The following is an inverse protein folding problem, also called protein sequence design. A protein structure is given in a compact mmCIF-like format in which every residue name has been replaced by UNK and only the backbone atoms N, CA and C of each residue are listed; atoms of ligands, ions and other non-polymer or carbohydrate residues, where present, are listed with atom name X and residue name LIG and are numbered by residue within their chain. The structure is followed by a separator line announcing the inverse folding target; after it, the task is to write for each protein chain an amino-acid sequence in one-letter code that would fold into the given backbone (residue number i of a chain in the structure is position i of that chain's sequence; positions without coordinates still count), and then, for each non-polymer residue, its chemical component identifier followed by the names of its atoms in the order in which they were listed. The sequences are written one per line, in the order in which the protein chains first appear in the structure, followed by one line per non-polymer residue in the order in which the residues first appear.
data_IF_140298660345
#
_entry.id   IF_140298660345
#
_cell.length_a   1.000
_cell.length_b   1.000
_cell.length_c   1.000
_cell.angle_alpha   90.00
_cell.angle_beta   90.00
_cell.angle_gamma   90.00
#
_symmetry.space_group_name_H-M   'P 1'
#
loop_
_entity.id
_entity.type
_entity.pdbx_description
1 polymer ?
#
# COMPACT_ATOMS: atom_id res chain seq x y z
N UNK A 1 1.27 -28.81 83.84
CA UNK A 1 2.16 -28.31 82.49
C UNK A 1 1.85 -28.81 81.54
N UNK A 2 1.52 -27.48 80.62
CA UNK A 2 0.89 -27.86 78.95
C UNK A 2 2.08 -28.00 78.14
N UNK A 3 2.58 -28.70 77.43
CA UNK A 3 3.08 -28.73 76.42
C UNK A 3 2.73 -28.48 75.20
N UNK A 4 3.35 -27.03 74.90
CA UNK A 4 3.22 -26.79 73.51
C UNK A 4 4.19 -27.36 72.65
N UNK A 5 3.46 -28.20 71.30
CA UNK A 5 4.81 -28.39 70.31
C UNK A 5 4.12 -27.87 69.40
N UNK A 6 5.21 -26.68 68.98
CA UNK A 6 5.01 -25.97 67.62
C UNK A 6 5.65 -27.07 66.56
N UNK A 7 4.44 -27.75 65.71
CA UNK A 7 4.44 -28.06 64.95
C UNK A 7 5.22 -27.06 63.72
N UNK A 8 6.59 -27.61 62.80
CA UNK A 8 7.36 -26.70 61.35
C UNK A 8 6.38 -26.53 60.60
N UNK A 9 5.89 -25.90 59.88
CA UNK A 9 4.84 -25.18 59.04
C UNK A 9 5.95 -26.40 57.48
N UNK A 10 6.79 -27.24 58.08
CA UNK A 10 7.49 -27.87 56.98
C UNK A 10 7.56 -29.84 56.46
N UNK A 11 6.00 -29.89 57.09
CA UNK A 11 6.10 -31.35 57.09
C UNK A 11 4.29 -31.83 56.51
N UNK A 12 4.02 -31.29 55.82
CA UNK A 12 2.34 -31.25 55.63
C UNK A 12 3.23 -31.59 53.70
N UNK A 13 3.58 -32.29 53.74
CA UNK A 13 3.73 -33.44 52.04
C UNK A 13 2.19 -32.97 51.36
N UNK A 14 2.68 -32.02 50.34
CA UNK A 14 1.73 -31.65 49.29
C UNK A 14 1.02 -32.85 48.61
N UNK A 15 0.35 -33.31 48.89
CA UNK A 15 -0.20 -34.34 48.03
C UNK A 15 -0.67 -33.69 46.39
N UNK A 16 0.30 -34.26 45.65
CA UNK A 16 0.14 -34.05 44.15
C UNK A 16 -0.16 -35.17 43.20
N UNK A 17 -1.15 -35.20 42.29
CA UNK A 17 -1.69 -35.69 41.70
C UNK A 17 -1.57 -35.14 40.49
N UNK A 18 -1.97 -36.05 39.29
CA UNK A 18 -2.18 -36.08 37.55
C UNK A 18 -3.39 -35.07 37.13
N UNK A 19 -3.81 -34.44 36.74
CA UNK A 19 -5.03 -33.93 35.84
C UNK A 19 -4.82 -33.62 35.00
N UNK A 20 -5.70 -34.34 33.90
CA UNK A 20 -5.62 -33.68 32.51
C UNK A 20 -6.69 -32.93 32.08
N UNK A 21 -6.98 -32.05 30.88
CA UNK A 21 -7.42 -31.03 30.85
C UNK A 21 -7.70 -30.89 29.19
N UNK A 22 -8.57 -31.23 28.78
CA UNK A 22 -9.09 -30.32 27.53
C UNK A 22 -10.11 -29.31 27.10
N UNK A 23 -9.55 -28.47 26.88
CA UNK A 23 -10.34 -27.33 26.50
C UNK A 23 -11.16 -27.96 25.40
N UNK A 24 -12.44 -26.88 25.88
CA UNK A 24 -13.48 -27.24 24.65
C UNK A 24 -13.46 -26.64 23.21
N UNK A 25 -12.87 -25.16 23.51
CA UNK A 25 -12.61 -24.20 22.14
C UNK A 25 -11.33 -23.63 21.95
N UNK A 26 -10.43 -23.27 23.22
CA UNK A 26 -9.18 -22.53 23.18
C UNK A 26 -7.93 -23.77 22.73
N UNK A 27 -6.83 -23.40 21.90
CA UNK A 27 -6.13 -24.26 22.25
C UNK A 27 -5.14 -24.44 23.31
N UNK A 28 -4.78 -26.06 23.70
CA UNK A 28 -4.10 -26.07 25.01
C UNK A 28 -2.42 -24.94 25.22
N UNK A 29 -2.32 -24.61 23.59
CA UNK A 29 -0.96 -24.08 24.03
C UNK A 29 -1.33 -21.76 23.81
N UNK A 30 -2.34 -21.83 23.62
CA UNK A 30 -2.82 -20.03 23.87
C UNK A 30 -2.72 -20.26 25.53
N UNK A 31 -3.72 -21.01 26.46
CA UNK A 31 -3.74 -21.12 27.69
C UNK A 31 -2.64 -21.43 28.69
N UNK A 32 -1.90 -22.21 28.24
CA UNK A 32 -0.46 -22.50 28.54
C UNK A 32 0.44 -21.61 29.53
N UNK A 33 0.65 -19.67 29.01
CA UNK A 33 0.93 -18.59 29.52
C UNK A 33 0.08 -18.30 30.55
N UNK A 34 -1.16 -18.11 30.16
CA UNK A 34 -1.69 -17.73 31.47
C UNK A 34 -2.18 -18.69 32.66
N UNK A 35 -2.41 -20.08 32.23
CA UNK A 35 -2.07 -20.86 33.65
C UNK A 35 -1.02 -20.66 34.23
N UNK A 36 0.69 -20.91 33.68
CA UNK A 36 1.24 -20.83 34.20
C UNK A 36 1.59 -19.17 35.34
N UNK A 37 0.76 -18.77 34.94
CA UNK A 37 0.77 -17.49 36.15
C UNK A 37 -0.15 -17.87 37.34
N UNK A 38 -1.33 -18.65 36.97
CA UNK A 38 -1.98 -19.28 38.45
C UNK A 38 -1.00 -20.14 39.53
N UNK A 39 0.02 -21.22 38.59
CA UNK A 39 0.63 -22.32 38.92
C UNK A 39 1.91 -21.83 38.97
N UNK A 40 2.63 -21.45 39.51
CA UNK A 40 4.23 -20.59 38.60
C UNK A 40 4.84 -21.98 39.80
N UNK A 41 4.51 -22.97 40.41
CA UNK A 41 5.54 -24.18 40.76
C UNK A 41 4.69 -25.13 40.26
N UNK A 42 3.71 -25.28 39.41
CA UNK A 42 3.32 -26.27 39.07
C UNK A 42 3.65 -26.79 37.68
N UNK A 43 4.19 -28.46 37.73
CA UNK A 43 4.62 -28.96 36.62
C UNK A 43 3.53 -29.49 35.62
N UNK A 44 3.63 -28.72 33.98
CA UNK A 44 2.40 -29.34 33.23
C UNK A 44 3.17 -29.26 32.15
N UNK A 45 2.41 -30.35 31.21
CA UNK A 45 3.08 -30.41 29.87
C UNK A 45 1.77 -30.48 28.96
N UNK A 46 1.76 -29.87 27.25
CA UNK A 46 1.25 -29.57 26.39
C UNK A 46 0.89 -31.16 25.71
N UNK A 47 0.36 -31.81 25.53
CA UNK A 47 -0.18 -32.58 24.11
C UNK A 47 -0.62 -31.80 22.56
N UNK A 48 0.16 -31.56 22.03
CA UNK A 48 -0.71 -30.64 21.08
C UNK A 48 -1.24 -31.47 19.87
N UNK A 49 -1.29 -32.69 19.89
CA UNK A 49 -2.63 -32.97 18.86
C UNK A 49 -3.45 -33.84 19.62
N UNK A 50 -3.98 -34.00 20.90
CA UNK A 50 -4.77 -33.76 21.38
C UNK A 50 -5.72 -32.94 22.39
N UNK A 51 -4.79 -31.58 21.99
CA UNK A 51 -5.60 -30.46 22.52
C UNK A 51 -5.56 -30.81 24.25
N UNK A 52 -4.55 -31.25 24.78
CA UNK A 52 -4.68 -31.55 26.01
C UNK A 52 -3.41 -30.52 27.30
N UNK A 53 -3.98 -30.85 28.01
CA UNK A 53 -2.87 -29.83 29.02
C UNK A 53 -3.19 -30.96 30.13
N UNK A 54 -1.89 -31.44 30.66
CA UNK A 54 -1.77 -32.51 31.50
C UNK A 54 -0.79 -31.69 33.13
N UNK A 55 -1.82 -31.94 33.98
CA UNK A 55 -0.98 -31.01 34.61
C UNK A 55 -0.42 -32.05 36.26
N UNK A 56 0.65 -31.77 36.82
CA UNK A 56 0.98 -32.10 37.93
C UNK A 56 0.84 -31.12 39.16
N UNK A 57 -0.65 -31.07 39.99
CA UNK A 57 -0.75 -29.57 40.58
C UNK A 57 -1.39 -30.54 42.00
N UNK A 58 -1.10 -29.56 43.31
CA UNK A 58 -2.19 -30.14 44.28
C UNK A 58 -3.46 -30.14 44.08
N UNK A 59 -4.50 -29.99 45.54
CA UNK A 59 -6.29 -29.73 45.30
C UNK A 59 -6.75 -28.09 44.94
N UNK A 60 -5.65 -27.28 45.82
CA UNK A 60 -5.83 -26.19 45.96
C UNK A 60 -5.41 -25.55 44.26
N UNK A 61 -4.29 -25.76 43.56
CA UNK A 61 -3.86 -25.40 42.36
C UNK A 61 -4.81 -26.04 41.61
N UNK A 62 -5.46 -26.82 41.47
CA UNK A 62 -6.59 -27.44 40.32
C UNK A 62 -8.12 -26.78 40.57
N UNK A 63 -7.80 -26.18 41.57
CA UNK A 63 -9.40 -25.06 41.82
C UNK A 63 -9.05 -23.98 41.04
N UNK A 64 -7.46 -23.31 40.92
CA UNK A 64 -7.43 -22.04 40.32
C UNK A 64 -7.10 -22.62 38.58
N UNK A 65 -7.04 -23.37 38.53
CA UNK A 65 -6.58 -23.68 37.03
C UNK A 65 -7.93 -24.28 36.57
N UNK A 66 -8.70 -24.93 37.02
CA UNK A 66 -10.30 -25.11 36.78
C UNK A 66 -11.06 -24.01 36.49
N UNK A 67 -11.21 -22.63 37.64
CA UNK A 67 -11.83 -21.72 37.43
C UNK A 67 -10.83 -20.87 36.43
N UNK A 68 -9.79 -20.78 36.40
CA UNK A 68 -8.99 -19.92 34.90
C UNK A 68 -9.62 -20.62 33.42
N UNK A 69 -9.30 -21.84 33.54
CA UNK A 69 -9.55 -22.74 31.84
C UNK A 69 -11.50 -21.97 32.19
N UNK A 70 -12.50 -22.51 32.72
CA UNK A 70 -13.63 -21.83 32.90
C UNK A 70 -13.90 -20.44 32.52
N UNK A 71 -13.07 -19.76 32.56
CA UNK A 71 -13.30 -18.14 32.58
C UNK A 71 -12.82 -17.78 30.90
N UNK A 72 -11.89 -18.61 30.59
CA UNK A 72 -11.28 -18.29 29.18
C UNK A 72 -10.95 -19.02 28.11
N UNK A 73 -11.53 -20.52 28.06
CA UNK A 73 -12.04 -21.31 27.70
C UNK A 73 -13.31 -20.89 26.91
N UNK A 74 -13.57 -19.70 26.00
CA UNK A 74 -14.89 -19.44 25.91
C UNK A 74 -14.63 -19.18 24.00
N UNK A 75 -15.96 -19.37 23.31
CA UNK A 75 -16.02 -18.77 21.75
C UNK A 75 -15.40 -17.31 21.45
N UNK A 76 -14.55 -17.57 20.80
CA UNK A 76 -13.85 -16.48 19.99
C UNK A 76 -14.33 -15.81 18.61
N UNK A 77 -14.98 -14.81 18.78
CA UNK A 77 -15.44 -14.34 17.73
C UNK A 77 -15.15 -14.01 16.95
N UNK A 78 -15.26 -14.23 15.15
CA UNK A 78 -14.96 -13.65 14.13
C UNK A 78 -14.99 -12.23 13.65
N UNK A 79 -14.00 -11.64 13.11
CA UNK A 79 -15.04 -10.69 12.37
C UNK A 79 -14.51 -10.57 10.86
N UNK A 80 -15.49 -10.04 9.71
CA UNK A 80 -14.64 -9.71 8.84
C UNK A 80 -14.73 -8.37 8.53
N UNK A 81 -13.62 -8.27 7.88
CA UNK A 81 -13.18 -7.17 7.25
C UNK A 81 -13.32 -6.90 5.63
N UNK A 82 -14.07 -6.22 5.32
CA UNK A 82 -14.24 -5.49 3.62
C UNK A 82 -13.28 -4.04 3.64
N UNK A 83 -12.62 -4.06 2.82
CA UNK A 83 -12.06 -2.47 2.33
C UNK A 83 -12.81 -2.40 1.21
N UNK A 84 -12.71 -1.03 0.84
CA UNK A 84 -13.34 -0.98 -0.57
C UNK A 84 -12.04 0.28 -0.99
N UNK A 85 -10.95 -0.03 -1.98
CA UNK A 85 -10.35 1.30 -2.39
C UNK A 85 -10.38 1.72 -3.59
N UNK A 86 -10.85 3.11 -3.56
CA UNK A 86 -11.23 3.75 -4.83
C UNK A 86 -10.54 4.56 -5.24
N UNK A 87 -9.97 4.91 -6.30
CA UNK A 87 -8.68 5.66 -6.71
C UNK A 87 -9.73 6.13 -8.68
N UNK A 88 -9.67 7.05 -8.58
CA UNK A 88 -10.07 8.11 -10.34
C UNK A 88 -9.08 8.76 -10.26
N UNK A 89 -8.31 8.94 -11.37
CA UNK A 89 -7.37 9.81 -12.24
C UNK A 89 -8.68 9.96 -13.47
N UNK A 90 -8.37 11.69 -14.15
CA UNK A 90 -8.58 12.67 -14.55
C UNK A 90 -6.95 13.24 -15.37
N UNK A 91 -7.46 13.05 -16.88
CA UNK A 91 -6.49 13.76 -17.41
C UNK A 91 -6.94 14.74 -18.34
N UNK A 92 -6.77 15.46 -18.42
CA UNK A 92 -7.52 16.92 -19.87
C UNK A 92 -5.58 17.66 -19.99
N UNK A 93 -5.61 17.23 -21.60
CA UNK A 93 -4.87 17.97 -22.03
C UNK A 93 -5.34 19.09 -22.97
N UNK A 94 -5.03 19.97 -23.02
CA UNK A 94 -5.09 21.09 -24.43
C UNK A 94 -4.10 21.64 -25.04
N UNK A 95 -3.57 21.60 -26.39
CA UNK A 95 -2.63 21.91 -27.20
C UNK A 95 -3.56 22.93 -28.24
N UNK A 96 -3.42 24.20 -28.27
CA UNK A 96 -3.40 25.25 -28.84
C UNK A 96 -2.39 26.03 -29.62
N UNK A 97 -2.47 26.14 -30.77
CA UNK A 97 -1.38 27.63 -31.20
C UNK A 97 -0.34 26.63 -32.44
N UNK A 98 0.07 27.55 -32.82
CA UNK A 98 1.34 27.31 -33.99
C UNK A 98 2.76 27.13 -33.02
N UNK A 99 3.29 26.06 -33.47
CA UNK A 99 4.83 25.94 -33.27
C UNK A 99 5.70 25.93 -33.73
N UNK A 100 6.64 27.02 -34.00
CA UNK A 100 7.53 27.69 -34.96
C UNK A 100 8.97 26.70 -34.39
N UNK A 101 9.65 25.42 -35.33
CA UNK A 101 10.34 25.35 -35.19
C UNK A 101 11.82 25.84 -36.48
N UNK A 102 13.03 26.00 -36.39
CA UNK A 102 13.84 27.11 -36.13
C UNK A 102 14.94 26.06 -36.99
N UNK A 103 15.61 26.08 -38.24
CA UNK A 103 16.64 25.00 -38.82
C UNK A 103 17.86 25.76 -38.43
N UNK A 104 18.90 25.85 -37.98
CA UNK A 104 20.30 26.71 -38.07
C UNK A 104 20.71 26.82 -39.21
N UNK A 105 21.00 28.19 -39.65
CA UNK A 105 21.89 28.74 -40.37
C UNK A 105 22.77 27.71 -41.17
N UNK A 106 22.71 26.55 -41.83
CA UNK A 106 24.03 25.96 -42.83
C UNK A 106 24.11 27.04 -43.94
N UNK A 107 24.96 27.45 -44.26
CA UNK A 107 25.53 28.34 -45.62
C UNK A 107 26.38 26.68 -46.03
N UNK A 108 25.17 25.86 -47.43
CA UNK A 108 25.86 24.88 -48.16
C UNK A 108 24.58 24.04 -47.63
N UNK A 109 23.51 23.42 -48.36
CA UNK A 109 22.98 22.51 -48.28
C UNK A 109 21.57 22.13 -49.21
N UNK A 110 22.14 21.46 -50.16
CA UNK A 110 20.56 21.66 -51.15
C UNK A 110 20.15 20.44 -50.33
N UNK A 111 19.23 20.88 -49.19
CA UNK A 111 18.52 19.40 -48.65
C UNK A 111 16.86 20.06 -49.59
N UNK A 112 16.64 19.02 -50.58
CA UNK A 112 15.73 18.65 -51.42
C UNK A 112 14.23 18.46 -50.93
N UNK A 113 14.64 18.10 -49.21
CA UNK A 113 13.68 17.20 -48.12
C UNK A 113 12.56 18.22 -47.85
N UNK A 114 12.87 19.47 -47.76
CA UNK A 114 12.72 20.73 -47.10
C UNK A 114 11.41 21.55 -47.46
N UNK A 115 9.60 21.11 -47.88
CA UNK A 115 8.97 22.13 -48.65
C UNK A 115 8.36 23.43 -48.16
N UNK A 116 8.97 23.57 -46.90
CA UNK A 116 8.52 24.74 -46.29
C UNK A 116 8.98 26.21 -46.03
N UNK A 117 8.25 27.14 -46.63
CA UNK A 117 9.05 28.51 -46.59
C UNK A 117 10.38 28.78 -46.35
N UNK A 118 11.55 29.57 -47.04
CA UNK A 118 12.42 29.86 -46.94
C UNK A 118 12.69 31.14 -46.58
N UNK A 119 13.11 31.80 -45.61
CA UNK A 119 13.04 33.41 -45.89
C UNK A 119 14.79 33.61 -46.50
N UNK A 120 14.71 34.42 -47.45
CA UNK A 120 16.61 34.89 -47.90
C UNK A 120 16.85 35.88 -47.60
N UNK A 121 17.70 36.17 -47.19
CA UNK A 121 18.43 37.33 -46.65
C UNK A 121 19.48 36.99 -46.73
N UNK A 122 20.34 38.68 -46.97
CA UNK A 122 21.50 39.07 -47.66
C UNK A 122 22.37 38.24 -48.47
N UNK A 123 23.47 38.08 -48.52
CA UNK A 123 24.85 37.31 -49.43
C UNK A 123 25.81 36.86 -48.65
N UNK A 124 25.97 35.04 -48.61
CA UNK A 124 27.31 34.95 -48.27
C UNK A 124 28.62 35.45 -48.39
N UNK A 125 29.69 35.12 -48.45
CA UNK A 125 30.99 35.81 -48.97
C UNK A 125 31.11 34.77 -50.78
N UNK A 126 30.38 33.30 -50.76
CA UNK A 126 30.38 32.80 -52.27
C UNK A 126 29.15 33.31 -52.84
N UNK A 127 28.96 34.44 -52.63
CA UNK A 127 27.25 35.22 -53.21
C UNK A 127 26.38 34.73 -53.36
N UNK A 128 25.90 33.30 -52.45
CA UNK A 128 24.64 32.73 -52.31
C UNK A 128 23.54 33.47 -51.05
N UNK A 129 22.54 33.20 -51.39
CA UNK A 129 21.59 33.82 -50.03
C UNK A 129 21.54 32.99 -49.09
N UNK A 130 21.54 33.57 -47.77
CA UNK A 130 21.27 32.88 -46.75
C UNK A 130 19.98 32.72 -46.98
N UNK A 131 19.70 31.20 -46.64
CA UNK A 131 18.31 30.61 -46.29
C UNK A 131 17.66 29.91 -44.83
N UNK A 132 17.07 30.99 -44.40
CA UNK A 132 16.22 30.42 -43.56
C UNK A 132 14.99 29.75 -43.66
N UNK A 133 15.17 28.84 -42.88
CA UNK A 133 14.08 27.70 -42.87
C UNK A 133 13.02 27.49 -41.47
N UNK A 134 11.99 28.17 -41.46
CA UNK A 134 10.91 28.10 -40.84
C UNK A 134 9.78 27.01 -41.09
N UNK A 135 9.13 25.98 -40.30
CA UNK A 135 8.58 25.16 -40.43
C UNK A 135 7.52 25.89 -38.95
N UNK A 136 6.07 26.19 -39.60
CA UNK A 136 5.32 25.98 -38.32
C UNK A 136 4.64 24.47 -38.71
N UNK A 137 4.00 24.25 -37.52
CA UNK A 137 3.29 23.14 -36.72
C UNK A 137 2.26 23.67 -36.37
N UNK A 138 0.62 23.14 -36.68
CA UNK A 138 -0.49 23.73 -36.18
C UNK A 138 -1.01 22.34 -35.35
N UNK A 139 -1.01 22.86 -34.11
CA UNK A 139 -1.36 22.04 -33.11
C UNK A 139 -2.78 22.67 -32.31
N UNK A 140 -3.75 21.68 -32.66
CA UNK A 140 -5.74 21.77 -32.54
C UNK A 140 -5.29 20.44 -31.40
N UNK A 141 -5.32 19.91 -29.98
CA UNK A 141 -5.70 18.48 -29.56
C UNK A 141 -5.88 18.84 -28.45
N UNK A 142 -7.12 18.36 -28.05
CA UNK A 142 -7.89 18.52 -26.89
C UNK A 142 -7.88 16.45 -26.56
N UNK A 143 -7.62 16.01 -25.61
CA UNK A 143 -7.30 14.79 -24.55
C UNK A 143 -7.96 14.84 -23.95
N UNK A 144 -8.98 14.01 -23.65
CA UNK A 144 -9.56 13.60 -21.98
C UNK A 144 -8.92 12.24 -21.41
N UNK A 145 -8.83 11.93 -20.73
CA UNK A 145 -8.61 10.36 -20.14
C UNK A 145 -9.53 10.53 -19.07
N UNK A 146 -10.13 9.17 -18.44
CA UNK A 146 -10.26 9.15 -17.15
C UNK A 146 -9.77 7.22 -17.12
N UNK A 147 -9.46 7.26 -15.70
CA UNK A 147 -9.27 5.96 -15.50
C UNK A 147 -10.13 6.05 -13.99
N UNK A 148 -10.14 4.83 -13.65
CA UNK A 148 -10.99 4.59 -12.09
C UNK A 148 -10.04 2.96 -12.05
N UNK A 149 -9.57 2.75 -10.67
CA UNK A 149 -9.54 1.24 -9.83
C UNK A 149 -10.68 1.37 -8.88
N UNK A 150 -11.16 0.50 -8.93
CA UNK A 150 -12.03 -0.23 -7.51
C UNK A 150 -11.15 -1.98 -6.98
N UNK A 151 -11.02 -1.68 -5.94
CA UNK A 151 -10.24 -3.04 -5.25
C UNK A 151 -11.00 -3.44 -4.16
N UNK A 152 -12.02 -4.36 -3.42
CA UNK A 152 -12.38 -4.78 -2.77
C UNK A 152 -12.00 -5.78 -2.48
N UNK A 153 -10.69 -6.17 -1.29
CA UNK A 153 -10.36 -7.10 -0.97
C UNK A 153 -11.17 -7.27 0.59
N UNK A 154 -11.64 -8.61 1.04
CA UNK A 154 -12.00 -8.95 2.14
C UNK A 154 -11.50 -10.53 2.42
N UNK A 155 -11.72 -9.75 3.75
CA UNK A 155 -10.82 -10.74 5.07
C UNK A 155 -11.48 -11.23 6.20
N UNK A 156 -11.36 -12.36 6.86
CA UNK A 156 -11.62 -12.47 7.95
C UNK A 156 -11.22 -13.23 9.41
N UNK A 157 -10.69 -12.61 10.28
CA UNK A 157 -10.22 -13.14 11.79
C UNK A 157 -10.58 -13.51 12.44
N UNK A 158 -9.69 -14.37 14.03
CA UNK A 158 -10.43 -14.30 14.91
C UNK A 158 -10.40 -12.94 15.74
N UNK A 159 -10.76 -12.86 17.04
CA UNK A 159 -10.90 -11.55 17.57
C UNK A 159 -9.27 -11.87 18.37
N UNK A 160 -8.36 -10.63 18.13
CA UNK A 160 -7.39 -10.32 18.10
C UNK A 160 -6.06 -11.10 17.23
N UNK A 161 -6.40 -11.97 16.71
CA UNK A 161 -5.85 -12.52 15.67
C UNK A 161 -5.87 -11.42 14.70
N UNK A 162 -3.88 -11.57 14.13
CA UNK A 162 -3.58 -10.81 12.59
C UNK A 162 -3.96 -11.80 11.48
N UNK A 163 -4.51 -11.31 10.30
CA UNK A 163 -4.66 -12.03 9.40
C UNK A 163 -4.27 -11.10 8.02
N UNK A 164 -3.53 -11.88 7.25
CA UNK A 164 -3.17 -11.19 5.80
C UNK A 164 -3.85 -11.85 4.50
N UNK A 165 -3.94 -10.80 3.65
CA UNK A 165 -4.41 -11.10 2.35
C UNK A 165 -3.18 -10.17 1.16
N UNK A 166 -2.81 -11.36 0.13
CA UNK A 166 -2.27 -10.60 -0.60
C UNK A 166 -2.90 -11.24 -1.84
N UNK A 167 -3.22 -10.74 -2.99
CA UNK A 167 -4.11 -10.62 -4.10
C UNK A 167 -3.00 -10.12 -5.48
N UNK A 168 -2.18 -10.36 -5.88
CA UNK A 168 -1.37 -10.08 -6.75
C UNK A 168 -0.10 -10.63 -7.53
N UNK A 169 0.35 -10.26 -8.22
CA UNK A 169 1.65 -10.76 -8.32
C UNK A 169 3.25 -10.55 -8.41
N UNK A 170 3.96 -11.14 -8.64
CA UNK A 170 5.25 -11.38 -8.12
C UNK A 170 6.23 -10.58 -9.60
N UNK A 171 6.99 -9.65 -9.46
CA UNK A 171 7.17 -9.08 -10.73
C UNK A 171 8.95 -9.26 -10.90
N UNK A 172 9.75 -9.46 -11.06
CA UNK A 172 11.02 -9.33 -11.56
C UNK A 172 12.01 -7.66 -11.51
N UNK A 173 12.62 -7.60 -10.66
CA UNK A 173 13.44 -6.27 -10.64
C UNK A 173 14.98 -6.45 -10.60
N UNK A 174 15.31 -6.18 -12.01
CA UNK A 174 16.61 -6.56 -12.27
C UNK A 174 17.87 -5.07 -11.23
N UNK A 175 18.78 -5.45 -10.58
CA UNK A 175 19.55 -4.51 -9.54
C UNK A 175 20.57 -4.50 -10.22
N UNK A 176 21.23 -3.79 -10.82
CA UNK A 176 22.67 -3.55 -11.42
C UNK A 176 23.65 -2.86 -10.44
N UNK A 177 24.59 -4.05 -10.10
CA UNK A 177 25.54 -3.05 -9.21
C UNK A 177 27.42 -3.04 -10.08
N UNK A 178 27.85 -1.84 -10.02
CA UNK A 178 28.99 -1.79 -10.65
C UNK A 178 30.39 -1.76 -9.37
N UNK A 179 30.67 -2.77 -9.26
CA UNK A 179 31.97 -3.18 -8.58
C UNK A 179 33.03 -3.48 -8.83
N UNK A 180 34.44 -2.27 -8.60
CA UNK A 180 35.20 -2.70 -9.38
C UNK A 180 35.69 -2.51 -10.73
N UNK A 181 34.27 -2.13 -11.61
CA UNK A 181 34.32 -2.52 -13.07
C UNK A 181 33.67 -3.47 -13.59
N UNK A 182 33.42 -4.50 -12.88
CA UNK A 182 32.70 -5.60 -13.45
C UNK A 182 31.02 -4.82 -12.69
N UNK A 183 30.44 -5.48 -13.76
CA UNK A 183 28.99 -5.23 -13.46
C UNK A 183 28.31 -6.79 -13.34
N UNK A 184 27.70 -6.60 -11.49
CA UNK A 184 26.88 -7.46 -11.17
C UNK A 184 25.45 -7.21 -11.36
N UNK A 185 24.25 -7.96 -11.81
CA UNK A 185 23.18 -8.04 -11.85
C UNK A 185 22.87 -8.85 -11.34
N UNK A 186 21.87 -8.61 -9.67
CA UNK A 186 21.09 -9.39 -9.14
C UNK A 186 19.25 -9.01 -9.59
N UNK A 187 18.41 -10.45 -9.81
CA UNK A 187 17.35 -10.50 -9.72
C UNK A 187 16.46 -10.86 -8.19
N UNK A 188 15.49 -9.86 -8.39
CA UNK A 188 14.59 -9.85 -6.59
C UNK A 188 13.31 -9.68 -7.05
N UNK A 189 12.26 -10.59 -6.47
CA UNK A 189 10.97 -10.09 -6.75
C UNK A 189 10.25 -9.58 -5.84
N UNK A 190 9.30 -8.30 -6.52
CA UNK A 190 8.64 -7.29 -5.83
C UNK A 190 7.14 -8.31 -5.88
N UNK A 191 6.39 -7.99 -4.92
CA UNK A 191 5.09 -8.20 -4.48
C UNK A 191 4.39 -7.20 -4.72
N UNK A 192 3.48 -7.17 -6.14
CA UNK A 192 2.54 -6.07 -6.50
C UNK A 192 1.16 -6.24 -6.53
N UNK A 193 0.13 -5.55 -6.18
CA UNK A 193 -1.24 -6.02 -5.80
C UNK A 193 -1.53 -5.62 -4.68
N UNK A 194 -2.75 -5.87 -4.22
CA UNK A 194 -3.87 -5.51 -3.25
C UNK A 194 -3.29 -6.41 -2.04
N UNK A 195 -2.48 -5.75 -1.02
CA UNK A 195 -2.43 -6.32 0.72
C UNK A 195 -3.19 -5.70 1.13
N UNK A 196 -3.64 -6.91 1.74
CA UNK A 196 -4.66 -6.54 3.56
C UNK A 196 -4.06 -7.02 4.87
N UNK A 197 -3.33 -6.28 5.81
CA UNK A 197 -3.23 -6.58 7.26
C UNK A 197 -4.04 -6.54 8.01
N UNK A 198 -4.61 -7.07 9.00
CA UNK A 198 -5.82 -6.52 9.69
C UNK A 198 -5.64 -7.55 11.07
N UNK A 199 -6.05 -6.81 12.58
CA UNK A 199 -6.28 -6.84 13.49
C UNK A 199 -7.47 -6.43 14.43
N UNK A 200 -8.78 -7.31 14.49
CA UNK A 200 -9.70 -6.74 14.92
C UNK A 200 -9.25 -7.26 16.60
N UNK A 201 -10.15 -6.26 17.37
CA UNK A 201 -10.57 -6.09 18.68
C UNK A 201 -11.92 -6.28 18.82
N UNK A 202 -13.20 -6.83 19.37
CA UNK A 202 -13.99 -6.75 19.84
C UNK A 202 -14.47 -6.02 20.86
N UNK A 203 -14.45 -4.99 21.75
CA UNK A 203 -14.81 -4.94 22.98
C UNK A 203 -15.88 -4.98 23.47
N UNK A 204 -16.24 -4.98 25.01
CA UNK A 204 -17.58 -5.46 25.18
C UNK A 204 -18.71 -4.69 25.22
N UNK A 205 -18.63 -3.73 24.49
CA UNK A 205 -19.91 -2.71 24.09
C UNK A 205 -19.91 -3.00 22.81
N UNK A 206 -19.42 -4.18 22.18
CA UNK A 206 -19.69 -4.50 20.99
C UNK A 206 -19.29 -3.87 19.80
N UNK A 207 -18.55 -3.12 19.83
CA UNK A 207 -17.18 -1.88 18.73
C UNK A 207 -16.26 -2.84 18.35
N UNK A 208 -15.67 -2.55 17.50
CA UNK A 208 -14.24 -3.39 16.98
C UNK A 208 -13.40 -2.77 16.88
N UNK A 209 -12.52 -2.40 17.60
CA UNK A 209 -10.99 -1.81 18.04
C UNK A 209 -10.14 -2.31 16.53
N UNK A 210 -9.56 -1.84 15.65
CA UNK A 210 -8.61 -2.53 14.35
C UNK A 210 -7.54 -1.55 14.03
N UNK A 211 -6.36 -2.60 13.57
CA UNK A 211 -5.74 -2.32 13.09
C UNK A 211 -5.95 -3.16 11.80
N UNK A 212 -5.78 -1.59 10.68
CA UNK A 212 -5.35 -1.61 9.57
C UNK A 212 -4.32 -1.60 8.72
N UNK A 213 -4.00 -2.53 7.50
CA UNK A 213 -3.06 -1.77 6.83
C UNK A 213 -3.17 -2.29 5.40
N UNK A 214 -3.94 -1.15 4.21
CA UNK A 214 -3.71 -1.75 3.02
C UNK A 214 -3.36 -1.23 1.95
N UNK A 215 -2.45 -2.00 0.81
CA UNK A 215 -1.90 -1.69 0.05
C UNK A 215 -2.93 -1.50 -1.49
N UNK A 216 -2.71 -0.88 -1.89
CA UNK A 216 -2.82 -1.13 -3.56
C UNK A 216 -1.47 -1.04 -4.50
N UNK A 217 -0.87 -1.77 -4.89
CA UNK A 217 0.32 -1.06 -5.91
C UNK A 217 0.15 -1.58 -7.32
N UNK A 218 0.58 -1.33 -8.02
CA UNK A 218 0.38 -1.16 -10.03
C UNK A 218 1.57 -1.03 -10.39
N UNK A 219 2.37 -2.49 -11.00
CA UNK A 219 3.18 -2.58 -11.80
C UNK A 219 3.11 -1.54 -13.01
N UNK A 220 3.69 -0.82 -14.04
CA UNK A 220 4.11 -0.35 -15.22
C UNK A 220 5.38 -0.45 -15.94
N UNK A 221 5.33 -1.46 -17.04
CA UNK A 221 6.93 -1.39 -17.32
C UNK A 221 7.02 0.01 -18.10
N UNK A 222 8.42 0.13 -17.78
CA UNK A 222 9.17 1.59 -18.59
C UNK A 222 10.23 0.53 -19.68
N UNK A 223 10.12 0.58 -20.74
CA UNK A 223 10.64 0.07 -22.02
C UNK A 223 11.94 0.36 -22.11
N UNK A 224 11.95 1.77 -21.76
CA UNK A 224 13.68 2.29 -22.18
C UNK A 224 14.15 1.83 -21.28
N UNK A 225 14.24 1.70 -19.76
CA UNK A 225 14.81 0.99 -18.94
C UNK A 225 14.85 -0.39 -18.24
N UNK A 226 14.11 -0.65 -19.25
CA UNK A 226 13.51 -2.73 -19.24
C UNK A 226 13.91 -2.81 -18.02
N UNK A 227 12.46 -2.02 -17.08
CA UNK A 227 12.29 -2.20 -15.54
C UNK A 227 10.88 -1.76 -15.09
N UNK A 228 10.26 -1.85 -14.02
CA UNK A 228 9.32 -1.88 -13.59
C UNK A 228 8.81 -0.37 -12.81
N UNK A 229 8.09 1.01 -12.97
CA UNK A 229 7.67 1.36 -12.29
C UNK A 229 6.55 0.88 -11.41
N UNK A 230 6.79 1.00 -10.15
CA UNK A 230 5.58 0.64 -9.28
C UNK A 230 4.87 1.78 -8.69
N UNK A 231 4.14 1.87 -9.26
CA UNK A 231 2.92 2.77 -8.15
C UNK A 231 1.98 2.48 -7.36
N UNK A 232 2.26 2.35 -5.55
CA UNK A 232 2.33 2.55 -4.32
C UNK A 232 1.29 3.28 -3.58
N UNK A 233 0.15 2.72 -3.32
CA UNK A 233 -1.07 3.45 -2.60
C UNK A 233 -1.20 2.72 -1.19
N UNK A 234 -1.05 3.64 -0.21
CA UNK A 234 -1.00 2.87 1.42
C UNK A 234 -1.46 3.34 2.28
N UNK A 235 -2.51 2.80 2.64
CA UNK A 235 -2.74 3.76 4.37
C UNK A 235 -2.76 2.42 5.46
N UNK A 236 -2.38 3.12 6.47
CA UNK A 236 -2.28 2.27 7.87
C UNK A 236 -2.66 3.23 9.07
N UNK A 237 -4.00 2.74 9.63
CA UNK A 237 -4.35 3.14 10.79
C UNK A 237 -5.25 2.39 11.91
N UNK A 238 -5.04 2.73 12.91
CA UNK A 238 -5.86 2.10 13.87
C UNK A 238 -7.07 3.44 13.93
N UNK A 239 -8.56 2.35 13.91
CA UNK A 239 -9.68 2.98 14.23
C UNK A 239 -10.92 1.96 14.74
N UNK A 240 -11.81 2.45 15.15
CA UNK A 240 -13.03 2.05 16.39
C UNK A 240 -14.58 1.61 14.99
N UNK A 241 -14.84 1.07 14.63
CA UNK A 241 -15.89 0.11 14.28
C UNK A 241 -16.72 0.08 14.95
N UNK A 242 -18.20 0.58 14.28
CA UNK A 242 -19.41 -0.07 15.08
C UNK A 242 -19.71 -1.14 13.39
N UNK A 243 -20.21 -2.35 14.24
CA UNK A 243 -20.64 -3.41 13.79
C UNK A 243 -21.67 -3.58 12.31
N UNK A 244 -21.02 -3.82 11.13
CA UNK A 244 -21.67 -3.06 10.06
C UNK A 244 -21.41 -2.00 9.38
N UNK A 245 -20.97 -0.68 9.88
CA UNK A 245 -20.79 0.65 9.52
C UNK A 245 -20.07 0.92 8.36
N UNK A 246 -19.71 1.83 8.12
CA UNK A 246 -18.82 1.94 6.64
C UNK A 246 -18.22 3.18 7.18
N UNK A 247 -16.56 3.25 7.26
CA UNK A 247 -15.76 4.38 7.58
C UNK A 247 -14.70 4.64 6.71
N UNK A 248 -14.51 5.73 6.09
CA UNK A 248 -13.72 6.75 5.15
C UNK A 248 -12.49 6.38 6.56
N UNK A 249 -11.39 5.83 6.30
CA UNK A 249 -10.03 5.64 7.03
C UNK A 249 -8.81 6.36 6.19
N UNK A 250 -9.14 7.38 5.12
CA UNK A 250 -8.69 7.98 4.46
C UNK A 250 -8.86 7.85 2.85
N UNK A 251 -8.18 9.04 2.46
CA UNK A 251 -8.10 9.52 1.35
C UNK A 251 -7.19 10.62 0.95
N UNK A 252 -7.08 10.97 -0.66
CA UNK A 252 -6.01 12.16 -1.10
C UNK A 252 -6.53 12.35 -2.48
N UNK A 253 -6.50 13.80 -2.68
CA UNK A 253 -7.02 14.64 -3.47
C UNK A 253 -5.50 15.51 -3.92
N UNK A 254 -5.23 14.93 -5.33
CA UNK A 254 -4.05 15.87 -5.67
C UNK A 254 -4.84 16.36 -7.31
N UNK A 255 -4.21 17.52 -7.14
CA UNK A 255 -4.79 18.51 -8.61
C UNK A 255 -3.21 19.08 -8.89
N UNK A 256 -3.31 18.62 -10.42
CA UNK A 256 -2.20 19.56 -11.40
C UNK A 256 -2.60 20.27 -12.32
N UNK A 257 -2.00 21.60 -12.48
CA UNK A 257 -2.39 22.29 -13.69
C UNK A 257 -1.11 22.89 -14.00
N UNK A 258 -0.48 22.29 -15.14
CA UNK A 258 0.17 22.82 -15.62
C UNK A 258 0.22 23.56 -16.90
N UNK A 259 0.61 24.54 -16.92
CA UNK A 259 0.92 25.39 -18.25
C UNK A 259 2.05 25.77 -19.02
N UNK A 260 2.27 25.57 -20.01
CA UNK A 260 3.43 25.53 -20.91
C UNK A 260 2.56 27.08 -21.96
N UNK A 261 3.63 27.97 -22.18
CA UNK A 261 3.52 28.79 -23.08
C UNK A 261 4.73 28.97 -24.02
N UNK A 262 4.78 28.91 -25.28
CA UNK A 262 5.83 28.87 -26.30
C UNK A 262 5.93 30.58 -27.17
N UNK A 263 6.64 31.13 -27.24
CA UNK A 263 6.29 32.69 -27.62
C UNK A 263 7.17 33.17 -28.72
N UNK A 264 7.34 33.50 -30.12
CA UNK A 264 8.42 33.89 -30.11
C UNK A 264 8.65 35.70 -29.72
N UNK A 265 9.73 36.18 -28.95
CA UNK A 265 9.59 37.27 -28.46
C UNK A 265 9.08 38.30 -29.60
N UNK A 266 8.30 39.46 -29.31
CA UNK A 266 7.84 40.68 -30.43
C UNK A 266 6.95 40.15 -30.76
N UNK A 267 7.08 39.51 -32.18
CA UNK A 267 5.50 39.07 -32.76
C UNK A 267 4.86 38.20 -31.98
N UNK A 268 5.07 37.60 -30.90
CA UNK A 268 3.60 36.86 -29.87
C UNK A 268 3.34 38.12 -29.24
N UNK A 269 3.41 39.85 -29.33
CA UNK A 269 3.06 40.55 -28.42
C UNK A 269 2.29 41.52 -29.25
N UNK A 270 2.58 41.19 -30.24
CA UNK A 270 1.45 41.87 -31.60
C UNK A 270 -0.58 41.73 -30.90
N UNK A 271 -1.04 42.76 -30.78
CA UNK A 271 -2.58 42.40 -30.88
C UNK A 271 -2.91 42.01 -31.92
N UNK A 272 -4.13 40.20 -31.67
CA UNK A 272 -4.57 40.24 -32.63
C UNK A 272 -3.78 39.05 -33.31
N UNK A 273 -2.53 39.51 -33.96
CA UNK A 273 -1.68 38.77 -34.66
C UNK A 273 -0.95 37.52 -33.93
N UNK A 274 -0.88 37.82 -32.64
CA UNK A 274 0.38 37.37 -32.05
C UNK A 274 -0.27 35.85 -31.53
N UNK A 275 -1.39 35.84 -31.71
CA UNK A 275 -1.85 34.31 -31.49
C UNK A 275 -1.20 33.10 -32.43
N UNK A 276 -0.79 33.71 -33.60
CA UNK A 276 -0.33 32.73 -34.50
C UNK A 276 1.01 32.81 -33.97
N UNK A 277 1.32 33.46 -32.93
CA UNK A 277 2.86 33.23 -33.07
C UNK A 277 3.31 33.00 -31.39
N UNK A 278 2.62 32.11 -31.18
CA UNK A 278 1.97 31.51 -29.53
C UNK A 278 1.79 30.00 -29.93
N UNK A 279 2.11 29.17 -28.92
CA UNK A 279 1.72 28.12 -28.40
C UNK A 279 1.89 27.64 -27.32
N UNK A 280 0.30 27.47 -27.27
CA UNK A 280 -0.20 26.69 -25.29
C UNK A 280 -0.74 25.53 -25.34
N UNK A 281 0.36 24.96 -24.17
CA UNK A 281 -0.23 23.40 -23.72
C UNK A 281 -0.93 23.35 -22.33
N UNK A 282 -1.73 23.28 -21.98
CA UNK A 282 -2.44 23.50 -20.47
C UNK A 282 -2.71 21.41 -20.30
N UNK A 283 -2.05 21.31 -18.98
CA UNK A 283 -2.29 19.79 -18.71
C UNK A 283 -3.07 19.88 -17.26
N UNK A 284 -4.41 19.27 -17.07
CA UNK A 284 -4.73 18.76 -15.55
C UNK A 284 -4.86 17.69 -15.66
N UNK A 285 -4.13 17.34 -14.45
CA UNK A 285 -4.02 16.18 -13.86
C UNK A 285 -5.14 15.68 -12.43
N UNK A 286 -5.85 15.01 -12.40
CA UNK A 286 -6.43 14.97 -10.99
C UNK A 286 -6.15 14.02 -10.56
N UNK A 287 -5.63 13.21 -9.63
CA UNK A 287 -5.98 12.05 -8.62
C UNK A 287 -6.88 12.21 -7.46
N UNK A 288 -7.99 11.47 -7.39
CA UNK A 288 -8.55 11.14 -6.49
C UNK A 288 -8.68 9.83 -5.56
N UNK A 289 -8.55 9.69 -4.92
CA UNK A 289 -8.57 8.30 -3.70
C UNK A 289 -9.00 8.29 -2.44
N UNK A 290 -10.06 7.16 -2.33
CA UNK A 290 -10.68 7.06 -1.05
C UNK A 290 -10.72 5.92 -0.57
N UNK A 291 -10.75 5.46 0.80
CA UNK A 291 -10.65 4.47 1.37
C UNK A 291 -11.43 4.08 2.21
N UNK A 292 -12.63 3.14 2.12
CA UNK A 292 -13.59 2.93 2.90
C UNK A 292 -13.36 1.33 3.55
N UNK A 293 -13.73 1.59 4.62
CA UNK A 293 -13.57 0.08 5.80
C UNK A 293 -14.70 -0.18 5.82
N UNK A 294 -15.51 -1.81 6.45
CA UNK A 294 -16.65 -2.57 6.96
C UNK A 294 -16.52 -3.42 7.94
N UNK A 295 -16.13 -3.07 8.61
CA UNK A 295 -15.99 -4.64 9.79
C UNK A 295 -17.39 -5.29 10.52
N UNK A 296 -17.68 -6.13 10.03
CA UNK A 296 -18.85 -7.55 11.01
C UNK A 296 -18.15 -8.58 11.74
N UNK A 297 -19.16 -7.97 12.64
CA UNK A 297 -18.87 -9.24 13.71
C UNK A 297 -19.53 -10.71 12.93
N UNK A 298 -18.88 -12.27 13.24
CA UNK A 298 -19.60 -13.04 12.66
C UNK A 298 -19.57 -14.11 13.78
#
# INVERSE_FOLDING_TARGET
QGIITVMGHSDVKEHRHVMVVEPNVASASSLAPVIKTVVPNGKFAIHKETNQLVFNITGDEEKGVKSVIQAIDRDVKQVRLEATIMAMEHSYTKETGFRWSWLSLTGHGSDKTHSYGAITFGKAPDGEAYKFFVKPELSLLETTGKAAVIATPSIMALNGEEAHILIGERIPVVEETISNGERKQSIHYEEVGIKLDYTPIVTKNGSIDTSIRAEVSSPIMVSELKSYKITTRQAQTRVRLQPGEVLVIGGLMDNRDQRQMEKIPLLGDIPLLGKLFKHSRKTKDSVEMVIFVKATVV
#
